data_IF_915247597587
#
_entry.id   IF_915247597587
#
_cell.length_a   1.000
_cell.length_b   1.000
_cell.length_c   1.000
_cell.angle_alpha   90.00
_cell.angle_beta   90.00
_cell.angle_gamma   90.00
#
_symmetry.space_group_name_H-M   'P 1'
#
loop_
_entity.id
_entity.type
_entity.pdbx_description
1 polymer ?
#
# COMPACT_ATOMS: atom_id res chain seq x y z
N UNK A 1 26.53 39.14 -10.01
CA UNK A 1 25.79 37.73 -10.51
C UNK A 1 25.03 37.61 -12.25
N UNK A 2 25.45 36.97 -13.11
CA UNK A 2 24.99 36.83 -14.42
C UNK A 2 23.64 36.78 -14.28
N UNK A 3 22.64 37.11 -15.07
CA UNK A 3 21.34 36.35 -15.57
C UNK A 3 21.28 35.02 -15.48
N UNK A 4 22.12 34.47 -15.95
CA UNK A 4 21.59 32.79 -15.98
C UNK A 4 21.82 32.07 -14.70
N UNK A 5 22.91 32.92 -13.83
CA UNK A 5 22.90 31.99 -12.29
C UNK A 5 21.95 32.64 -11.45
N UNK A 6 21.33 33.78 -11.78
CA UNK A 6 19.75 34.16 -11.23
C UNK A 6 18.46 33.64 -11.65
N UNK A 7 18.45 32.90 -12.94
CA UNK A 7 17.80 32.11 -13.81
C UNK A 7 17.72 30.24 -13.21
N UNK A 8 18.69 30.56 -12.96
CA UNK A 8 19.00 28.82 -12.26
C UNK A 8 18.81 28.84 -10.82
N UNK A 9 18.79 29.93 -10.48
CA UNK A 9 18.61 29.82 -8.85
C UNK A 9 16.95 30.14 -8.23
N UNK A 10 16.70 30.70 -9.20
CA UNK A 10 14.97 30.84 -9.31
C UNK A 10 14.34 29.85 -9.67
N UNK A 11 14.61 29.05 -10.68
CA UNK A 11 14.25 27.75 -11.46
C UNK A 11 14.05 26.54 -10.40
N UNK A 12 14.98 26.35 -9.75
CA UNK A 12 15.63 25.53 -8.55
C UNK A 12 14.32 26.24 -7.20
N UNK A 13 14.34 27.61 -7.01
CA UNK A 13 13.38 27.82 -5.54
C UNK A 13 12.22 27.63 -6.07
N UNK A 14 11.78 27.71 -7.49
CA UNK A 14 10.46 27.27 -8.08
C UNK A 14 9.88 25.87 -8.01
N UNK A 15 10.98 24.90 -8.15
CA UNK A 15 10.65 23.77 -8.02
C UNK A 15 10.65 23.27 -6.57
N UNK A 16 11.25 23.86 -5.66
CA UNK A 16 11.28 23.48 -4.08
C UNK A 16 10.16 24.19 -3.57
N UNK A 17 9.85 25.56 -4.40
CA UNK A 17 8.78 25.80 -3.89
C UNK A 17 7.33 25.55 -3.84
N UNK A 18 7.63 24.46 -4.87
CA UNK A 18 6.35 23.57 -5.54
C UNK A 18 6.04 22.57 -5.09
N UNK A 19 7.42 22.15 -4.38
CA UNK A 19 7.12 20.55 -3.55
C UNK A 19 6.59 21.02 -2.22
N UNK A 20 6.99 22.46 -2.03
CA UNK A 20 7.04 23.16 -0.59
C UNK A 20 5.27 23.33 0.11
N UNK A 21 4.41 22.85 -1.07
CA UNK A 21 3.07 23.29 0.37
C UNK A 21 1.77 22.31 -0.03
N UNK A 22 2.06 21.03 -0.24
CA UNK A 22 1.11 19.88 -0.20
C UNK A 22 1.90 18.98 -0.33
N UNK A 23 2.15 17.86 1.12
CA UNK A 23 2.86 16.55 0.94
C UNK A 23 1.44 15.39 0.46
N UNK A 24 2.08 14.69 -0.44
CA UNK A 24 1.06 13.75 -0.71
C UNK A 24 1.55 12.09 -0.19
N UNK A 25 0.74 10.70 -0.05
CA UNK A 25 0.57 9.20 0.13
C UNK A 25 0.63 8.38 -0.79
N UNK A 26 0.32 6.75 -0.21
CA UNK A 26 0.45 6.16 -1.15
C UNK A 26 -0.93 4.67 -0.47
N UNK A 27 -1.62 4.91 0.46
CA UNK A 27 -2.26 3.71 1.23
C UNK A 27 -1.73 2.93 1.17
N UNK A 28 -2.09 1.91 0.90
CA UNK A 28 -1.47 0.16 1.04
C UNK A 28 -1.21 -0.65 -0.12
N UNK A 29 -0.41 0.48 -1.22
CA UNK A 29 0.22 -0.33 -2.19
C UNK A 29 1.90 0.17 -1.84
N UNK A 30 2.59 -1.26 -2.54
CA UNK A 30 3.65 -1.85 -2.39
C UNK A 30 4.40 -1.30 -3.53
N UNK A 31 5.56 -0.65 -3.68
CA UNK A 31 6.47 -0.87 -5.09
C UNK A 31 7.72 -0.91 -4.94
N UNK A 32 8.05 -2.09 -4.07
CA UNK A 32 9.61 -2.95 -3.34
C UNK A 32 9.76 -3.68 -4.61
N UNK A 33 9.09 -3.89 -5.55
CA UNK A 33 9.70 -5.04 -6.65
C UNK A 33 11.37 -5.12 -7.07
N UNK A 34 11.94 -4.21 -6.74
CA UNK A 34 13.56 -4.38 -7.15
C UNK A 34 14.73 -3.47 -6.34
N UNK A 35 15.75 -4.02 -5.71
CA UNK A 35 16.72 -3.37 -4.89
C UNK A 35 17.18 -2.00 -5.82
N UNK A 36 17.24 -2.24 -6.89
CA UNK A 36 18.21 -1.43 -7.80
C UNK A 36 17.05 -0.22 -8.39
N UNK A 37 15.62 -0.34 -8.39
CA UNK A 37 14.19 0.66 -8.05
C UNK A 37 14.26 1.21 -6.97
N UNK A 38 14.51 0.72 -5.54
CA UNK A 38 14.84 0.97 -4.50
C UNK A 38 15.62 2.80 -4.25
N UNK A 39 17.06 1.92 -5.04
CA UNK A 39 18.15 3.05 -5.25
C UNK A 39 17.72 4.26 -5.85
N UNK A 40 16.79 4.09 -6.96
CA UNK A 40 15.91 5.34 -7.78
C UNK A 40 14.65 6.20 -7.41
N UNK A 41 14.41 5.46 -5.91
CA UNK A 41 12.65 5.81 -5.39
C UNK A 41 12.45 5.52 -6.48
N UNK A 42 12.41 4.27 -7.26
CA UNK A 42 11.01 4.03 -8.21
C UNK A 42 11.22 4.73 -9.24
N UNK A 43 11.81 5.57 -9.82
CA UNK A 43 11.53 6.65 -10.95
C UNK A 43 12.16 6.16 -12.27
N UNK A 44 11.09 6.46 -13.24
CA UNK A 44 11.46 6.00 -14.50
C UNK A 44 11.29 4.32 -14.97
N UNK A 45 10.40 3.33 -14.14
CA UNK A 45 10.65 1.89 -13.47
C UNK A 45 9.97 1.30 -14.62
N UNK A 46 9.36 1.68 -15.77
CA UNK A 46 8.80 1.51 -16.94
C UNK A 46 9.69 1.29 -18.22
N UNK A 47 10.64 2.28 -18.14
CA UNK A 47 11.32 2.53 -19.09
C UNK A 47 12.85 2.24 -18.81
N UNK A 48 13.49 2.06 -17.66
CA UNK A 48 14.97 1.26 -17.42
C UNK A 48 14.70 -0.11 -17.92
N UNK A 49 15.82 -0.69 -18.01
CA UNK A 49 15.64 -1.89 -18.32
C UNK A 49 17.60 -2.62 -17.66
N UNK A 50 17.90 -1.96 -16.69
CA UNK A 50 19.37 -2.54 -16.21
C UNK A 50 19.46 -4.23 -15.50
N UNK A 51 18.08 -4.64 -15.17
CA UNK A 51 17.87 -5.93 -14.55
C UNK A 51 16.72 -6.03 -14.98
N UNK A 52 16.03 -8.08 -15.04
CA UNK A 52 15.11 -8.05 -14.97
C UNK A 52 14.04 -8.15 -14.30
N UNK A 53 14.39 -7.08 -12.90
CA UNK A 53 13.47 -6.47 -12.45
C UNK A 53 12.23 -5.71 -13.22
N UNK A 54 12.75 -5.16 -14.24
CA UNK A 54 11.56 -3.99 -15.02
C UNK A 54 10.96 -4.52 -15.95
N UNK A 55 10.71 -5.99 -15.76
CA UNK A 55 9.45 -6.79 -16.60
C UNK A 55 8.61 -6.78 -15.99
N UNK A 56 8.57 -6.66 -14.35
CA UNK A 56 7.65 -6.63 -14.01
C UNK A 56 6.76 -5.37 -14.00
N UNK A 57 7.38 -4.57 -14.44
CA UNK A 57 6.61 -3.09 -14.21
C UNK A 57 6.01 -3.01 -15.19
N UNK A 58 6.70 -3.00 -16.83
CA UNK A 58 6.63 -2.98 -17.94
C UNK A 58 6.71 -4.18 -18.51
N UNK A 59 5.79 -4.81 -18.91
CA UNK A 59 5.70 -6.25 -19.94
C UNK A 59 7.18 -6.10 -21.30
N UNK A 60 6.35 -4.77 -22.27
CA UNK A 60 7.83 -4.43 -23.06
C UNK A 60 8.87 -4.14 -22.49
N UNK A 61 9.37 -4.28 -21.66
CA UNK A 61 10.47 -4.10 -21.41
C UNK A 61 11.40 -5.49 -21.32
N UNK A 62 11.04 -6.78 -22.03
CA UNK A 62 11.47 -7.67 -22.29
C UNK A 62 12.11 -7.98 -23.56
N UNK A 63 11.75 -6.58 -23.94
CA UNK A 63 12.25 -6.77 -25.70
C UNK A 63 13.56 -6.30 -25.75
N UNK A 64 13.75 -5.84 -24.21
CA UNK A 64 15.73 -4.90 -24.40
C UNK A 64 16.39 -6.02 -23.62
N UNK A 65 15.79 -7.29 -23.76
CA UNK A 65 17.05 -8.08 -23.30
C UNK A 65 17.51 -9.24 -24.61
N UNK A 66 18.84 -9.34 -24.65
CA UNK A 66 19.27 -9.69 -25.66
C UNK A 66 19.53 -11.68 -25.31
N UNK A 67 19.52 -11.92 -23.72
CA UNK A 67 19.83 -13.32 -23.23
C UNK A 67 18.73 -13.50 -21.69
N UNK A 68 18.68 -14.44 -21.99
CA UNK A 68 17.87 -15.15 -20.41
C UNK A 68 18.56 -14.20 -19.50
N UNK A 69 17.91 -13.81 -18.39
CA UNK A 69 18.32 -12.48 -17.37
C UNK A 69 17.30 -13.25 -16.00
N UNK A 70 18.14 -13.06 -14.97
CA UNK A 70 17.37 -13.14 -13.53
C UNK A 70 17.64 -12.28 -12.85
N UNK A 71 16.82 -12.00 -11.90
CA UNK A 71 17.24 -11.04 -11.11
C UNK A 71 16.29 -11.97 -9.55
N UNK A 72 16.79 -11.82 -8.64
CA UNK A 72 16.17 -12.11 -7.25
C UNK A 72 16.54 -11.63 -5.86
N UNK A 73 15.77 -11.17 -5.20
CA UNK A 73 16.31 -10.19 -3.80
C UNK A 73 14.95 -10.37 -3.08
N UNK A 74 15.67 -9.02 -1.96
CA UNK A 74 14.11 -9.23 -1.06
C UNK A 74 14.51 -7.70 -0.31
N UNK A 75 13.62 -7.16 -0.09
CA UNK A 75 13.57 -5.71 0.38
C UNK A 75 13.06 -5.67 1.72
N UNK A 76 14.04 -4.94 3.16
CA UNK A 76 13.68 -5.28 4.02
C UNK A 76 12.96 -3.56 4.43
N UNK A 77 11.91 -3.36 4.86
CA UNK A 77 11.07 -2.37 5.38
C UNK A 77 10.64 -2.20 6.86
N UNK A 78 11.03 -1.25 7.45
CA UNK A 78 11.35 -0.77 8.68
C UNK A 78 10.39 0.28 8.92
N UNK A 79 9.37 0.21 9.23
CA UNK A 79 8.47 1.54 9.84
C UNK A 79 8.45 1.98 11.12
N UNK A 80 8.68 3.43 11.38
CA UNK A 80 8.04 3.68 12.77
C UNK A 80 7.19 4.99 12.40
N UNK A 81 5.78 4.10 12.78
CA UNK A 81 4.54 4.78 12.82
C UNK A 81 4.16 4.64 14.62
N UNK A 82 3.31 5.73 14.88
CA UNK A 82 3.00 6.57 16.01
C UNK A 82 2.14 7.44 16.07
N UNK A 83 0.82 6.88 17.26
CA UNK A 83 -0.10 7.61 16.80
C UNK A 83 -0.21 8.02 18.39
N UNK A 84 -1.18 9.35 18.57
CA UNK A 84 -1.04 9.53 19.95
C UNK A 84 -2.58 10.37 20.22
N UNK A 85 -3.02 10.78 20.84
CA UNK A 85 -4.16 11.40 21.18
C UNK A 85 -5.35 10.72 22.84
N UNK A 86 -6.24 11.59 23.05
CA UNK A 86 -7.27 11.35 24.03
C UNK A 86 -8.54 11.29 23.84
N UNK A 87 -8.71 9.77 24.63
CA UNK A 87 -10.04 9.50 24.54
C UNK A 87 -10.92 10.54 24.84
N UNK A 88 -12.51 10.67 24.73
CA UNK A 88 -13.21 11.21 25.39
C UNK A 88 -13.56 10.37 26.80
N UNK A 89 -13.23 9.54 26.92
CA UNK A 89 -13.44 8.88 28.14
C UNK A 89 -12.23 9.32 29.06
N UNK A 90 -11.46 9.54 28.92
CA UNK A 90 -10.13 10.32 29.43
C UNK A 90 -8.85 9.27 29.53
N UNK A 91 -8.98 8.05 29.08
CA UNK A 91 -7.62 7.45 28.43
C UNK A 91 -7.05 7.67 27.54
N UNK A 92 -5.66 7.63 27.71
CA UNK A 92 -4.43 7.91 26.31
C UNK A 92 -5.34 7.32 25.15
N UNK A 93 -4.99 7.40 23.86
CA UNK A 93 -5.02 7.37 22.97
C UNK A 93 -3.72 7.07 22.02
N UNK A 94 -2.06 6.51 23.17
CA UNK A 94 -0.56 6.56 22.63
C UNK A 94 -0.80 5.31 22.41
N UNK A 95 0.00 5.12 20.98
CA UNK A 95 0.32 3.92 20.72
C UNK A 95 1.25 4.01 20.04
N UNK A 96 2.75 3.20 20.31
CA UNK A 96 4.13 3.54 19.39
C UNK A 96 4.27 2.66 18.77
N UNK A 97 4.95 2.52 17.42
CA UNK A 97 5.24 1.73 16.57
C UNK A 97 4.17 0.37 16.28
N UNK A 98 2.93 1.32 15.41
CA UNK A 98 1.76 0.35 15.38
C UNK A 98 2.22 -0.40 13.98
N UNK A 99 2.90 -0.15 13.20
CA UNK A 99 3.31 -0.62 11.74
C UNK A 99 4.37 -1.86 11.80
N UNK A 100 4.51 -2.95 12.04
CA UNK A 100 5.93 -4.15 11.93
C UNK A 100 6.50 -3.32 10.88
N UNK A 101 7.97 -4.04 11.21
CA UNK A 101 8.80 -4.14 10.45
C UNK A 101 8.08 -5.54 9.35
N UNK A 102 8.83 -5.56 7.92
CA UNK A 102 8.40 -6.61 6.76
C UNK A 102 9.48 -6.70 6.18
N UNK A 103 9.18 -8.01 5.34
CA UNK A 103 10.40 -8.49 4.10
C UNK A 103 9.41 -8.67 3.12
N UNK A 104 9.87 -7.94 2.08
CA UNK A 104 9.61 -8.28 0.50
C UNK A 104 10.02 -8.84 -0.34
N UNK A 105 10.18 -9.82 -0.66
CA UNK A 105 10.41 -11.00 -1.92
C UNK A 105 10.22 -10.34 -2.65
N UNK A 106 11.21 -10.47 -4.06
CA UNK A 106 10.90 -10.51 -5.33
C UNK A 106 12.02 -11.54 -6.02
N UNK A 107 11.16 -11.84 -7.47
CA UNK A 107 12.03 -12.57 -7.96
C UNK A 107 11.56 -12.45 -9.57
N UNK A 108 12.58 -12.10 -10.92
CA UNK A 108 12.17 -12.27 -12.12
C UNK A 108 13.14 -13.53 -12.75
N UNK A 109 12.02 -13.54 -14.06
CA UNK A 109 13.33 -14.13 -14.79
C UNK A 109 12.63 -13.28 -16.09
N UNK A 110 13.34 -13.21 -17.24
CA UNK A 110 13.29 -12.74 -18.76
C UNK A 110 13.92 -13.61 -19.52
N UNK A 111 12.94 -13.98 -20.94
CA UNK A 111 14.05 -14.90 -21.56
C UNK A 111 13.35 -14.30 -23.58
N UNK A 112 14.39 -13.93 -23.94
CA UNK A 112 14.20 -13.83 -25.75
C UNK A 112 14.00 -14.46 -26.01
N UNK A 113 12.98 -14.76 -26.82
CA UNK A 113 12.86 -16.03 -27.89
C UNK A 113 13.09 -16.13 -29.08
N UNK A 114 13.09 -14.39 -29.86
CA UNK A 114 13.77 -14.48 -31.03
C UNK A 114 13.64 -12.64 -31.22
N UNK A 115 14.29 -12.16 -31.92
CA UNK A 115 14.25 -10.50 -32.49
C UNK A 115 13.29 -9.82 -32.20
N UNK A 116 11.86 -10.61 -32.15
CA UNK A 116 10.75 -10.26 -32.17
C UNK A 116 9.71 -10.59 -30.97
N UNK A 117 9.80 -11.42 -30.37
CA UNK A 117 9.27 -11.77 -29.05
C UNK A 117 10.24 -12.31 -27.95
N UNK A 118 9.55 -11.98 -27.02
CA UNK A 118 9.91 -12.92 -25.79
C UNK A 118 9.52 -12.79 -24.59
N UNK A 119 9.60 -13.56 -23.75
CA UNK A 119 8.50 -13.78 -22.27
C UNK A 119 9.21 -13.63 -20.94
N UNK A 120 8.61 -13.47 -19.75
CA UNK A 120 9.19 -13.05 -18.72
C UNK A 120 8.06 -14.01 -17.66
N UNK A 121 8.64 -14.15 -16.40
CA UNK A 121 7.87 -14.17 -15.27
C UNK A 121 8.33 -13.55 -14.08
N UNK A 122 7.74 -13.35 -13.15
CA UNK A 122 8.10 -12.64 -11.50
C UNK A 122 7.27 -12.96 -10.39
N UNK A 123 7.93 -13.17 -9.61
CA UNK A 123 7.09 -13.11 -8.19
C UNK A 123 7.33 -11.57 -7.31
N UNK A 124 6.43 -11.25 -7.16
CA UNK A 124 6.09 -9.89 -6.55
C UNK A 124 5.07 -9.51 -5.51
N UNK A 125 5.07 -8.40 -4.46
CA UNK A 125 4.17 -8.14 -3.95
C UNK A 125 3.82 -6.55 -4.14
N UNK A 126 2.66 -5.96 -4.82
CA UNK A 126 2.27 -4.80 -4.73
C UNK A 126 1.67 -4.54 -3.90
N UNK A 127 0.58 -4.90 -2.99
CA UNK A 127 -0.05 -4.37 -2.08
C UNK A 127 0.51 -5.31 -0.79
N UNK A 128 0.12 -4.83 0.49
CA UNK A 128 0.31 -5.09 1.29
C UNK A 128 0.78 -4.14 2.60
N UNK A 129 -0.22 -4.57 4.11
CA UNK A 129 -0.24 -3.82 5.18
C UNK A 129 -0.36 -4.60 6.01
N UNK A 130 0.67 -3.88 7.20
CA UNK A 130 0.43 -4.80 8.54
C UNK A 130 0.25 -3.81 9.55
N UNK A 131 -0.61 -3.55 10.53
CA UNK A 131 -0.99 -2.57 11.82
C UNK A 131 -1.40 -3.43 13.33
N UNK A 132 -0.79 -3.14 14.08
CA UNK A 132 -0.66 -3.59 15.42
C UNK A 132 -1.13 -3.16 16.30
N UNK A 133 -2.46 -2.81 17.22
CA UNK A 133 -2.38 -2.28 18.49
C UNK A 133 -2.83 -3.35 19.79
N UNK A 134 -1.98 -3.12 21.04
CA UNK A 134 -2.84 -3.52 21.61
C UNK A 134 -4.20 -3.81 21.89
N UNK A 135 -4.22 -5.04 22.09
CA UNK A 135 -6.14 -5.80 22.01
C UNK A 135 -6.69 -5.04 23.21
N UNK A 136 -6.14 -4.16 24.55
CA UNK A 136 -6.35 -3.34 25.44
C UNK A 136 -6.81 -1.85 25.35
N UNK A 137 -6.13 -1.67 23.76
CA UNK A 137 -5.86 -0.37 23.32
C UNK A 137 -7.52 0.40 23.87
N UNK A 138 -7.40 1.83 23.68
CA UNK A 138 -8.92 2.23 24.45
C UNK A 138 -9.67 2.79 23.00
N UNK A 139 -8.63 2.81 21.91
CA UNK A 139 -9.72 3.16 20.68
C UNK A 139 -9.31 1.82 19.96
N UNK A 140 -9.42 0.44 20.56
CA UNK A 140 -9.59 -1.02 19.94
C UNK A 140 -10.65 -1.00 18.85
N UNK A 141 -11.64 -0.43 19.07
CA UNK A 141 -12.69 -0.76 18.30
C UNK A 141 -12.50 0.15 16.70
N UNK A 142 -11.16 0.96 16.66
CA UNK A 142 -10.67 1.49 15.28
C UNK A 142 -9.75 0.84 14.89
N UNK A 143 -8.61 0.70 16.03
CA UNK A 143 -7.36 -0.25 15.85
C UNK A 143 -7.16 -1.95 15.54
N UNK A 144 -6.75 -1.89 16.81
CA UNK A 144 -6.34 -3.62 16.51
C UNK A 144 -5.45 -4.14 15.64
N UNK A 145 -5.93 -5.06 15.02
CA UNK A 145 -5.38 -5.53 13.74
C UNK A 145 -5.29 -5.79 12.77
N UNK A 146 -4.64 -5.30 11.40
CA UNK A 146 -5.07 -5.38 10.18
C UNK A 146 -3.69 -5.80 9.55
N UNK A 147 -3.64 -6.94 8.91
CA UNK A 147 -3.22 -7.28 7.72
C UNK A 147 -3.36 -7.52 6.66
N UNK A 148 -2.74 -7.62 5.44
CA UNK A 148 -2.86 -7.67 3.98
C UNK A 148 -1.41 -8.52 3.40
N UNK A 149 -1.46 -8.98 2.90
CA UNK A 149 -0.41 -9.86 2.41
C UNK A 149 -0.59 -10.06 1.19
N UNK A 150 0.14 -9.64 0.37
CA UNK A 150 -0.25 -10.55 -0.91
C UNK A 150 1.00 -10.94 -1.93
N UNK A 151 0.90 -11.82 -2.82
CA UNK A 151 1.66 -12.28 -3.70
C UNK A 151 0.81 -12.62 -5.14
N UNK A 152 1.91 -11.34 -6.08
CA UNK A 152 1.47 -11.30 -7.48
C UNK A 152 2.55 -12.60 -8.67
N UNK A 153 1.78 -13.41 -9.00
CA UNK A 153 2.58 -14.06 -10.03
C UNK A 153 2.34 -13.97 -11.34
N UNK A 154 3.63 -13.09 -11.71
CA UNK A 154 2.57 -12.69 -13.37
C UNK A 154 3.44 -13.35 -14.17
N UNK A 155 3.10 -14.05 -15.54
CA UNK A 155 3.76 -14.75 -16.26
C UNK A 155 3.13 -13.58 -17.86
N UNK A 156 4.16 -12.92 -18.42
CA UNK A 156 4.17 -12.02 -19.72
C UNK A 156 4.87 -12.03 -20.65
N UNK A 157 4.33 -12.02 -22.12
CA UNK A 157 5.14 -12.31 -23.15
C UNK A 157 5.39 -10.63 -23.92
N UNK A 158 6.07 -10.06 -24.61
CA UNK A 158 6.06 -9.18 -25.50
C UNK A 158 6.93 -9.17 -27.11
N UNK A 159 6.47 -8.14 -27.61
CA UNK A 159 6.44 -7.83 -29.18
C UNK A 159 7.02 -7.09 -29.46
N UNK A 160 8.46 -6.85 -30.44
CA UNK A 160 8.90 -6.14 -30.78
C UNK A 160 8.48 -5.65 -32.67
N UNK A 161 7.76 -4.56 -32.76
CA UNK A 161 7.30 -4.38 -33.64
C UNK A 161 8.00 -3.98 -34.90
N UNK A 162 9.44 -2.70 -33.86
CA UNK A 162 10.08 -2.26 -35.56
C UNK A 162 11.28 -1.81 -34.29
N UNK A 163 12.43 -0.97 -34.53
CA UNK A 163 13.66 -0.52 -33.74
C UNK A 163 12.76 0.31 -32.66
N UNK A 164 11.80 1.01 -32.77
CA UNK A 164 11.08 2.01 -31.86
C UNK A 164 10.00 2.11 -30.87
N UNK A 165 9.00 0.52 -31.25
CA UNK A 165 8.19 0.44 -30.77
C UNK A 165 8.01 -1.47 -30.18
N UNK A 166 8.28 -1.36 -28.98
CA UNK A 166 7.77 -2.69 -28.21
C UNK A 166 6.61 -2.69 -27.28
N UNK A 167 5.51 -3.52 -27.44
CA UNK A 167 4.46 -3.88 -26.92
C UNK A 167 4.76 -4.91 -25.71
N UNK A 168 3.89 -5.23 -24.79
CA UNK A 168 3.80 -6.40 -23.96
C UNK A 168 2.46 -6.44 -23.36
N UNK A 169 2.14 -7.53 -22.91
CA UNK A 169 0.89 -8.25 -22.05
C UNK A 169 1.35 -9.04 -21.20
N UNK A 170 1.02 -9.18 -19.74
CA UNK A 170 0.94 -9.81 -18.42
C UNK A 170 -0.30 -10.25 -18.12
N UNK A 171 -0.44 -11.66 -17.68
CA UNK A 171 -1.45 -12.00 -16.81
C UNK A 171 -0.61 -12.34 -15.46
N UNK A 172 -1.84 -12.10 -14.23
CA UNK A 172 -1.77 -11.44 -12.83
C UNK A 172 -2.36 -12.49 -12.41
N UNK A 173 -1.69 -13.73 -11.56
CA UNK A 173 -2.54 -13.99 -10.14
C UNK A 173 -2.00 -13.69 -9.18
N UNK A 174 -2.74 -13.14 -7.98
CA UNK A 174 -2.82 -12.81 -6.99
C UNK A 174 -3.02 -13.86 -5.95
N UNK A 175 -2.73 -14.10 -5.23
CA UNK A 175 -2.81 -14.81 -3.84
C UNK A 175 -2.55 -13.92 -2.76
N UNK A 176 -3.73 -13.61 -1.92
CA UNK A 176 -4.34 -12.13 -0.84
C UNK A 176 -4.64 -13.41 0.39
N UNK A 177 -3.92 -12.73 1.75
CA UNK A 177 -3.92 -13.23 2.74
C UNK A 177 -4.52 -12.14 3.73
N UNK A 178 -5.82 -12.12 4.22
CA UNK A 178 -6.35 -10.92 4.71
C UNK A 178 -7.04 -11.37 6.33
N UNK A 179 -6.13 -10.54 7.43
CA UNK A 179 -6.56 -10.79 8.53
C UNK A 179 -7.22 -9.48 9.23
N UNK A 180 -8.60 -8.60 10.18
CA UNK A 180 -8.91 -7.99 10.28
C UNK A 180 -9.04 -8.71 12.19
N UNK A 181 -8.65 -7.62 12.98
CA UNK A 181 -9.67 -8.20 14.39
C UNK A 181 -9.52 -6.59 15.06
N UNK A 182 -10.84 -6.07 15.54
CA UNK A 182 -11.20 -5.13 16.56
C UNK A 182 -11.53 -5.50 17.78
N UNK A 183 -11.28 -4.75 18.48
CA UNK A 183 -11.72 -5.25 20.07
C UNK A 183 -12.46 -3.93 20.61
N UNK A 184 -13.11 -4.06 21.91
CA UNK A 184 -13.99 -2.92 22.49
C UNK A 184 -13.17 -1.67 22.95
N UNK A 185 -12.11 -1.90 23.12
CA UNK A 185 -11.22 -0.66 23.38
C UNK A 185 -12.41 -0.09 25.02
N UNK A 186 -12.64 1.47 24.78
CA UNK A 186 -13.40 2.47 25.76
C UNK A 186 -14.41 2.46 25.39
N UNK A 187 -15.02 2.18 24.11
CA UNK A 187 -16.45 2.13 23.17
C UNK A 187 -17.64 1.79 24.06
N UNK A 188 -17.56 0.55 25.04
CA UNK A 188 -18.78 0.20 26.12
C UNK A 188 -19.03 1.16 26.91
N UNK A 189 -17.55 1.85 27.48
CA UNK A 189 -17.83 3.47 28.51
C UNK A 189 -18.54 4.60 27.92
N UNK A 190 -18.14 4.71 26.80
CA UNK A 190 -18.25 5.59 25.55
C UNK A 190 -20.19 5.63 25.76
N UNK A 191 -20.30 4.51 24.97
CA UNK A 191 -21.96 3.91 24.77
C UNK A 191 -22.75 3.93 25.77
N UNK A 192 -22.29 3.44 27.03
CA UNK A 192 -22.85 3.19 28.45
C UNK A 192 -23.46 4.35 29.17
N UNK A 193 -22.22 5.74 28.83
CA UNK A 193 -22.33 7.28 28.98
C UNK A 193 -23.09 7.69 28.04
N UNK A 194 -23.10 7.59 26.99
CA UNK A 194 -23.96 8.12 26.02
C UNK A 194 -25.63 7.35 26.73
N UNK A 195 -25.94 6.38 26.48
CA UNK A 195 -27.32 5.36 26.87
C UNK A 195 -28.01 6.52 28.37
N UNK A 196 -27.24 6.39 28.85
CA UNK A 196 -27.30 6.80 30.40
C UNK A 196 -28.00 8.34 30.28
N UNK A 197 -27.15 8.88 29.25
CA UNK A 197 -27.97 10.97 29.33
C UNK A 197 -29.70 10.59 28.38
N UNK A 198 -29.67 9.52 28.12
CA UNK A 198 -31.24 9.33 27.64
C UNK A 198 -32.80 10.02 28.55
N UNK A 199 -33.52 10.93 28.04
CA UNK A 199 -34.19 10.82 29.49
C UNK A 199 -35.34 9.67 29.40
N UNK A 200 -35.14 8.79 28.85
CA UNK A 200 -36.32 7.46 28.63
C UNK A 200 -35.59 6.71 29.97
N UNK A 201 -34.11 6.41 30.20
CA UNK A 201 -33.23 5.56 30.89
C UNK A 201 -34.06 5.85 32.24
N UNK A 202 -33.93 4.23 32.65
CA UNK A 202 -34.12 4.27 33.84
C UNK A 202 -35.93 4.71 34.55
N UNK A 203 -36.58 5.15 33.50
CA UNK A 203 -38.10 4.81 33.94
C UNK A 203 -38.69 3.67 33.93
N UNK A 204 -39.75 3.57 34.54
CA UNK A 204 -40.49 2.25 34.35
C UNK A 204 -41.41 2.05 33.26
N UNK A 205 -40.82 2.38 32.18
CA UNK A 205 -41.35 1.94 30.89
C UNK A 205 -40.49 0.74 30.08
N UNK A 206 -40.81 0.53 29.25
CA UNK A 206 -40.53 -0.90 28.40
C UNK A 206 -39.35 -0.66 27.94
N UNK A 207 -39.11 0.45 27.25
CA UNK A 207 -37.76 1.15 26.84
C UNK A 207 -37.06 1.70 27.71
N UNK A 208 -37.34 2.18 28.51
CA UNK A 208 -36.36 2.59 29.93
C UNK A 208 -35.43 1.74 30.86
N UNK A 209 -36.14 0.43 30.82
CA UNK A 209 -35.94 -1.17 31.10
C UNK A 209 -35.20 -1.62 29.99
N UNK A 210 -35.24 -1.55 28.90
CA UNK A 210 -34.04 -1.61 27.56
C UNK A 210 -32.99 -1.10 27.70
N UNK A 211 -33.11 0.18 27.96
CA UNK A 211 -31.80 1.74 27.81
C UNK A 211 -30.89 0.79 28.81
N UNK A 212 -31.40 0.79 30.12
CA UNK A 212 -30.41 0.39 31.25
C UNK A 212 -30.00 -1.26 31.10
N UNK A 213 -30.69 -2.04 30.47
CA UNK A 213 -30.16 -3.45 29.98
C UNK A 213 -29.01 -3.54 28.81
N UNK A 214 -29.04 -2.52 28.07
CA UNK A 214 -28.28 -2.30 27.04
C UNK A 214 -26.75 -1.47 27.56
N UNK A 215 -26.93 -0.29 28.35
CA UNK A 215 -25.64 0.13 29.20
C UNK A 215 -25.43 -0.38 30.07
N UNK A 216 -25.90 -1.20 31.04
CA UNK A 216 -24.98 -2.52 31.58
C UNK A 216 -24.24 -3.60 30.75
N UNK A 217 -24.97 -3.77 29.51
CA UNK A 217 -24.10 -4.80 28.44
C UNK A 217 -22.77 -4.19 28.17
N UNK A 218 -23.44 -2.87 27.90
CA UNK A 218 -21.92 -2.01 27.08
C UNK A 218 -21.03 -1.67 28.04
N UNK A 219 -21.48 -1.17 29.70
CA UNK A 219 -20.51 -0.92 30.74
C UNK A 219 -19.82 -2.72 31.10
N UNK A 220 -19.96 -3.64 30.76
CA UNK A 220 -19.36 -4.83 31.07
C UNK A 220 -18.23 -5.20 29.99
N UNK A 221 -18.30 -4.99 29.07
CA UNK A 221 -17.21 -5.09 28.13
C UNK A 221 -15.49 -4.71 28.42
N UNK A 222 -15.21 -5.93 28.81
CA UNK A 222 -13.26 -5.28 29.17
C UNK A 222 -13.20 -4.86 27.40
N UNK A 223 -11.87 -3.98 27.65
CA UNK A 223 -11.05 -3.31 26.65
C UNK A 223 -10.92 -4.34 25.60
N UNK A 224 -10.24 -5.60 25.71
CA UNK A 224 -9.81 -6.80 25.09
C UNK A 224 -11.19 -7.65 24.42
N UNK A 225 -12.52 -7.38 24.47
CA UNK A 225 -13.07 -8.02 23.89
C UNK A 225 -13.49 -8.08 22.65
N UNK A 226 -13.21 -9.06 21.67
CA UNK A 226 -13.04 -9.16 20.28
C UNK A 226 -13.90 -9.09 19.71
N UNK A 227 -14.76 -7.66 18.89
CA UNK A 227 -15.47 -7.27 18.68
C UNK A 227 -15.84 -7.48 16.91
N UNK A 228 -14.78 -7.94 16.49
CA UNK A 228 -15.24 -8.32 14.86
C UNK A 228 -13.33 -8.89 14.69
N UNK A 229 -13.59 -10.14 14.13
CA UNK A 229 -12.72 -11.07 13.57
C UNK A 229 -13.07 -11.69 12.35
N UNK A 230 -12.34 -10.99 11.08
CA UNK A 230 -12.30 -11.09 9.68
C UNK A 230 -10.94 -11.86 9.72
N UNK A 231 -10.86 -13.16 8.98
CA UNK A 231 -10.10 -13.99 8.45
C UNK A 231 -9.90 -14.55 7.05
N UNK A 232 -9.17 -14.58 5.76
CA UNK A 232 -9.72 -15.27 4.61
C UNK A 232 -8.21 -15.63 4.03
N UNK A 233 -8.52 -16.49 2.54
CA UNK A 233 -6.67 -16.28 2.00
C UNK A 233 -8.06 -16.22 0.21
N UNK A 234 -7.24 -15.54 -0.15
CA UNK A 234 -8.29 -15.89 -2.05
C UNK A 234 -7.29 -15.86 -3.12
N UNK A 235 -7.45 -16.33 -4.20
CA UNK A 235 -6.86 -16.01 -5.29
C UNK A 235 -7.82 -14.79 -5.74
N UNK A 236 -7.09 -13.70 -6.77
CA UNK A 236 -7.86 -12.55 -7.57
C UNK A 236 -6.17 -12.71 -8.87
N UNK A 237 -7.27 -12.40 -10.05
CA UNK A 237 -7.00 -12.45 -11.28
C UNK A 237 -6.78 -11.20 -12.00
N UNK A 238 -6.01 -11.03 -12.32
CA UNK A 238 -5.85 -9.45 -13.47
C UNK A 238 -4.78 -9.92 -14.12
N UNK A 239 -4.94 -8.61 -15.37
CA UNK A 239 -3.58 -8.55 -16.56
C UNK A 239 -3.14 -7.45 -16.15
N UNK A 240 -1.74 -7.07 -17.02
CA UNK A 240 -0.90 -5.92 -17.04
C UNK A 240 -0.61 -5.32 -18.65
N UNK A 241 -0.36 -4.41 -19.39
CA UNK A 241 0.17 -4.04 -20.94
C UNK A 241 1.03 -3.00 -20.67
N UNK A 242 1.57 -2.96 -21.59
CA UNK A 242 2.86 -1.59 -21.51
C UNK A 242 3.63 -1.69 -22.94
N UNK A 243 3.71 -0.57 -23.19
CA UNK A 243 3.84 -0.05 -24.64
C UNK A 243 5.68 0.64 -24.34
N UNK A 244 6.85 0.53 -24.80
CA UNK A 244 7.66 1.17 -24.83
C UNK A 244 8.08 1.67 -26.22
N UNK A 245 8.72 2.86 -26.29
CA UNK A 245 9.17 4.15 -27.27
C UNK A 245 10.10 3.98 -27.05
N UNK A 246 11.29 3.30 -28.26
CA UNK A 246 12.55 3.79 -28.25
C UNK A 246 12.86 5.00 -29.23
N UNK A 247 13.29 6.07 -28.54
CA UNK A 247 13.72 7.01 -29.77
C UNK A 247 15.24 7.14 -30.22
N UNK A 248 15.52 6.93 -29.45
CA UNK A 248 17.28 5.80 -29.57
C UNK A 248 17.58 4.96 -28.22
N UNK A 249 19.22 4.16 -28.21
CA UNK A 249 19.58 3.33 -27.60
C UNK A 249 19.84 3.86 -26.52
N UNK A 250 19.64 5.12 -26.11
CA UNK A 250 19.61 5.83 -24.65
C UNK A 250 18.36 6.36 -24.51
N UNK A 251 17.53 6.74 -25.25
CA UNK A 251 16.34 7.74 -25.04
C UNK A 251 14.85 6.76 -25.05
N UNK A 252 14.07 6.45 -24.07
CA UNK A 252 12.86 5.69 -24.05
C UNK A 252 11.89 6.35 -23.09
N UNK A 253 10.98 5.51 -23.62
CA UNK A 253 9.26 6.23 -22.80
C UNK A 253 8.69 5.06 -22.43
N UNK A 254 7.64 5.18 -21.64
CA UNK A 254 6.76 3.63 -21.45
C UNK A 254 5.74 4.24 -20.57
N UNK A 255 4.33 3.76 -21.23
CA UNK A 255 3.07 3.79 -20.66
C UNK A 255 2.63 2.29 -20.65
N UNK A 256 2.34 2.20 -19.39
CA UNK A 256 2.12 1.02 -18.78
C UNK A 256 0.36 0.61 -17.97
N UNK A 257 -0.38 0.10 -17.98
CA UNK A 257 -1.23 -0.13 -17.24
C UNK A 257 -1.70 -1.45 -16.70
N UNK A 258 -1.94 -1.71 -15.53
CA UNK A 258 -2.18 -2.73 -14.60
C UNK A 258 -3.50 -2.67 -14.17
N UNK A 259 -4.75 -3.80 -14.53
CA UNK A 259 -5.89 -4.03 -14.22
C UNK A 259 -6.23 -3.42 -12.90
N UNK A 260 -7.03 -3.39 -12.38
CA UNK A 260 -8.20 -4.00 -10.98
C UNK A 260 -7.86 -5.78 -11.35
N UNK A 261 -7.60 -5.98 -9.66
CA UNK A 261 -7.86 -7.50 -9.13
C UNK A 261 -8.86 -7.57 -7.82
N UNK A 262 -10.23 -8.36 -8.43
CA UNK A 262 -11.04 -8.44 -7.35
C UNK A 262 -10.48 -9.72 -6.72
N UNK A 263 -10.62 -9.55 -5.57
CA UNK A 263 -10.37 -10.72 -4.49
C UNK A 263 -11.69 -10.88 -3.63
N UNK A 264 -12.32 -11.83 -4.28
CA UNK A 264 -13.51 -12.12 -3.03
C UNK A 264 -13.17 -13.55 -2.13
N UNK A 265 -12.84 -13.13 -0.92
CA UNK A 265 -12.78 -13.73 0.42
C UNK A 265 -14.04 -14.65 0.66
N UNK A 266 -14.02 -15.82 0.57
CA UNK A 266 -14.85 -17.06 1.17
C UNK A 266 -14.07 -17.41 2.76
N UNK A 267 -14.67 -16.59 3.81
CA UNK A 267 -13.71 -16.46 4.99
C UNK A 267 -14.56 -17.21 6.35
N UNK A 268 -13.73 -16.77 7.24
CA UNK A 268 -14.38 -16.47 9.10
C UNK A 268 -14.78 -15.27 9.51
N UNK A 269 -15.67 -14.90 9.90
CA UNK A 269 -16.00 -14.08 10.48
C UNK A 269 -16.45 -14.60 12.06
N UNK A 270 -15.85 -13.97 13.20
CA UNK A 270 -16.38 -14.05 14.60
C UNK A 270 -16.39 -12.62 15.39
N UNK A 271 -17.31 -12.49 16.68
CA UNK A 271 -17.11 -11.79 17.41
C UNK A 271 -17.78 -12.04 18.70
N UNK A 272 -16.93 -11.98 19.46
CA UNK A 272 -17.67 -12.08 21.15
C UNK A 272 -18.90 -11.70 21.74
N UNK A 273 -19.37 -10.37 20.95
CA UNK A 273 -20.47 -9.69 21.15
C UNK A 273 -21.25 -10.54 21.30
N UNK A 274 -22.78 -10.48 22.18
CA UNK A 274 -23.52 -11.54 22.13
C UNK A 274 -24.65 -11.32 21.25
N UNK A 275 -24.79 -12.62 20.74
CA UNK A 275 -25.68 -13.07 19.35
C UNK A 275 -27.14 -12.82 19.90
N UNK A 276 -27.60 -11.92 21.06
CA UNK A 276 -29.03 -12.04 21.20
C UNK A 276 -29.63 -11.00 20.00
N UNK A 277 -30.89 -11.60 19.17
CA UNK A 277 -31.38 -10.82 18.00
C UNK A 277 -31.52 -8.87 18.71
N UNK A 278 -31.57 -9.16 19.95
CA UNK A 278 -31.62 -7.44 20.70
C UNK A 278 -31.00 -6.78 20.64
N UNK A 279 -29.90 -7.49 20.84
CA UNK A 279 -28.49 -6.54 21.03
C UNK A 279 -27.97 -6.45 19.64
N UNK A 280 -28.01 -7.37 18.55
CA UNK A 280 -28.02 -7.36 17.13
C UNK A 280 -28.42 -6.30 16.76
N UNK A 281 -29.55 -6.05 17.20
CA UNK A 281 -30.67 -4.81 16.62
C UNK A 281 -30.07 -4.00 17.05
N UNK A 282 -29.43 -3.16 18.07
CA UNK A 282 -28.58 -2.37 18.38
C UNK A 282 -27.30 -1.81 17.77
N UNK A 283 -26.80 -2.95 18.28
CA UNK A 283 -26.01 -2.85 17.58
C UNK A 283 -25.50 -2.41 15.78
N UNK A 284 -26.39 -2.52 15.10
CA UNK A 284 -26.71 -2.30 13.32
C UNK A 284 -26.93 -1.19 13.25
N UNK A 285 -28.02 -1.12 14.16
CA UNK A 285 -28.44 0.59 14.29
C UNK A 285 -27.68 1.82 14.65
N UNK A 286 -26.32 1.63 14.97
CA UNK A 286 -24.85 2.14 15.43
C UNK A 286 -23.91 1.61 14.60
N UNK A 287 -23.95 0.71 13.30
CA UNK A 287 -23.22 0.54 12.49
C UNK A 287 -21.61 -0.15 12.91
N UNK A 288 -22.66 -1.09 14.44
CA UNK A 288 -21.27 -1.89 14.99
C UNK A 288 -21.39 -3.11 14.35
N UNK A 289 -20.16 -3.95 14.71
CA UNK A 289 -19.97 -5.16 13.72
C UNK A 289 -21.08 -6.11 14.96
N UNK A 290 -21.74 -7.08 14.03
CA UNK A 290 -22.69 -8.15 14.15
C UNK A 290 -22.18 -9.11 15.10
N UNK A 291 -22.92 -9.41 16.70
CA UNK A 291 -22.62 -9.95 17.80
C UNK A 291 -22.14 -11.81 17.05
N UNK A 292 -21.66 -12.38 17.36
CA UNK A 292 -21.67 -14.26 17.52
C UNK A 292 -21.47 -14.58 18.74
N UNK A 293 -21.58 -14.12 19.88
CA UNK A 293 -21.37 -15.27 21.12
C UNK A 293 -20.43 -15.61 21.07
N UNK A 294 -19.16 -14.98 20.29
CA UNK A 294 -17.95 -16.11 20.35
C UNK A 294 -17.95 -16.99 19.26
N UNK A 295 -18.62 -17.70 18.83
CA UNK A 295 -18.99 -18.27 17.82
C UNK A 295 -18.54 -18.10 16.03
N UNK A 296 -17.38 -19.19 15.61
CA UNK A 296 -17.21 -18.44 14.31
C UNK A 296 -18.31 -18.61 12.91
N UNK A 297 -18.60 -17.86 11.96
CA UNK A 297 -19.25 -18.14 10.85
C UNK A 297 -18.88 -17.77 9.53
N UNK A 298 -19.40 -17.96 8.28
CA UNK A 298 -19.06 -18.17 7.59
C UNK A 298 -19.43 -16.34 6.96
N UNK A 299 -17.84 -15.76 6.01
CA UNK A 299 -18.15 -14.42 6.35
C UNK A 299 -17.36 -14.07 4.86
N UNK A 300 -18.27 -12.85 3.71
CA UNK A 300 -17.78 -12.83 2.61
C UNK A 300 -17.35 -11.69 2.43
N UNK A 301 -16.07 -11.51 1.67
CA UNK A 301 -15.73 -9.93 1.41
C UNK A 301 -14.43 -10.00 0.18
N UNK A 302 -15.64 -8.91 -0.74
CA UNK A 302 -14.59 -8.38 -2.18
C UNK A 302 -13.87 -7.57 -1.45
N UNK A 303 -12.48 -7.58 -2.31
CA UNK A 303 -11.24 -6.70 -1.88
C UNK A 303 -10.66 -6.54 -3.20
N UNK A 304 -10.95 -5.39 -3.47
CA UNK A 304 -10.66 -4.27 -4.64
C UNK A 304 -9.04 -4.10 -4.76
N UNK A 305 -8.30 -4.33 -5.26
CA UNK A 305 -6.63 -4.61 -5.31
C UNK A 305 -6.74 -2.87 -6.86
N UNK A 306 -6.50 -1.60 -7.06
CA UNK A 306 -6.91 -0.63 -7.94
C UNK A 306 -6.10 -1.19 -9.01
N UNK A 307 -6.30 -0.61 -10.06
CA UNK A 307 -5.40 -0.25 -11.26
C UNK A 307 -4.34 0.83 -11.28
N UNK A 308 -3.87 0.81 -12.49
CA UNK A 308 -2.67 1.63 -12.52
C UNK A 308 -2.40 1.89 -13.56
N UNK A 309 -2.00 3.22 -13.55
CA UNK A 309 -1.50 3.75 -14.86
C UNK A 309 0.31 4.13 -14.61
N UNK A 310 0.87 4.04 -15.12
CA UNK A 310 2.26 5.06 -15.60
C UNK A 310 3.25 5.28 -16.61
N UNK A 311 3.45 6.52 -16.61
CA UNK A 311 4.02 7.00 -17.87
C UNK A 311 5.50 7.58 -17.45
N UNK A 312 6.31 6.99 -17.78
CA UNK A 312 8.06 6.41 -17.10
C UNK A 312 8.77 7.42 -18.67
N UNK A 313 9.91 7.50 -18.21
CA UNK A 313 11.03 8.36 -19.01
C UNK A 313 12.47 7.89 -18.49
N UNK A 314 13.52 7.30 -19.24
CA UNK A 314 15.30 7.51 -19.40
C UNK A 314 15.34 7.91 -20.45
N UNK A 315 16.55 8.80 -19.71
CA UNK A 315 17.45 9.49 -20.69
C UNK A 315 18.72 9.34 -19.93
N UNK A 316 19.60 8.91 -21.21
CA UNK A 316 21.25 8.62 -20.87
C UNK A 316 21.80 9.75 -21.75
N UNK A 317 21.89 10.74 -21.18
CA UNK A 317 22.05 12.47 -21.03
C UNK A 317 23.48 12.72 -21.16
N UNK A 318 24.68 11.62 -20.58
CA UNK A 318 26.20 11.61 -20.81
C UNK A 318 26.57 9.80 -21.06
N UNK A 319 27.80 9.82 -21.19
CA UNK A 319 28.37 8.52 -21.25
C UNK A 319 28.60 7.52 -19.87
N UNK A 320 28.38 8.59 -18.95
CA UNK A 320 28.49 8.11 -17.27
C UNK A 320 26.90 8.60 -16.66
N UNK A 321 26.14 9.15 -17.78
CA UNK A 321 24.89 9.69 -16.65
C UNK A 321 23.92 9.74 -17.27
N UNK A 322 22.55 8.85 -16.62
CA UNK A 322 21.26 9.06 -17.07
C UNK A 322 20.54 9.54 -16.08
N UNK A 323 19.67 10.03 -16.65
CA UNK A 323 18.35 11.12 -15.28
C UNK A 323 16.87 9.44 -16.07
N UNK A 324 16.07 9.66 -15.34
CA UNK A 324 14.70 9.02 -15.07
C UNK A 324 13.67 9.02 -14.73
N UNK A 325 12.47 9.23 -14.67
CA UNK A 325 11.45 10.02 -13.93
C UNK A 325 10.08 9.18 -14.28
N UNK A 326 8.98 9.28 -13.70
CA UNK A 326 7.76 8.36 -13.93
C UNK A 326 6.77 9.53 -13.25
N UNK A 327 5.29 9.31 -13.62
CA UNK A 327 4.09 9.74 -12.96
C UNK A 327 3.22 8.77 -13.33
N UNK A 328 3.22 7.94 -11.73
CA UNK A 328 1.96 6.72 -12.07
C UNK A 328 0.52 7.50 -11.30
N UNK A 329 -0.30 6.87 -11.72
CA UNK A 329 -1.90 7.19 -11.55
C UNK A 329 -2.79 5.93 -10.63
N UNK A 330 -2.81 5.65 -9.76
CA UNK A 330 -3.57 4.69 -8.89
C UNK A 330 -5.48 5.50 -8.76
N UNK A 331 -5.93 4.20 -9.44
CA UNK A 331 -7.91 4.54 -9.36
C UNK A 331 -8.07 4.04 -8.16
N UNK A 332 -7.75 4.81 -6.52
CA UNK A 332 -8.22 4.32 -5.71
C UNK A 332 -9.51 4.60 -5.41
N UNK A 333 -10.33 5.16 -6.00
CA UNK A 333 -11.56 5.11 -5.72
C UNK A 333 -12.23 4.20 -5.74
N UNK A 334 -11.78 2.55 -6.36
CA UNK A 334 -12.09 1.39 -6.56
C UNK A 334 -12.71 0.68 -5.20
N UNK A 335 -11.40 1.30 -4.51
CA UNK A 335 -11.75 0.87 -2.76
C UNK A 335 -12.51 2.05 -1.69
N UNK A 336 -14.21 1.79 -2.39
CA UNK A 336 -14.94 2.44 -1.70
C UNK A 336 -15.32 1.83 -0.15
N UNK A 337 -15.18 0.56 0.12
CA UNK A 337 -15.26 -0.30 1.26
C UNK A 337 -14.88 -1.21 1.55
N UNK A 338 -15.09 -1.67 2.80
CA UNK A 338 -14.51 -2.86 3.59
C UNK A 338 -15.66 -3.60 4.40
N UNK A 339 -16.76 -4.27 3.30
CA UNK A 339 -18.52 -4.82 3.45
C UNK A 339 -18.16 -6.38 3.74
N UNK A 340 -18.48 -6.80 4.97
CA UNK A 340 -18.20 -8.66 5.25
C UNK A 340 -19.55 -8.88 5.18
N UNK A 341 -20.15 -9.83 4.67
CA UNK A 341 -21.62 -10.39 4.64
C UNK A 341 -21.30 -11.83 5.24
N UNK A 342 -22.66 -12.69 5.51
CA UNK A 342 -22.75 -13.95 5.64
C UNK A 342 -23.69 -14.75 4.74
N UNK A 343 -23.34 -15.67 4.31
CA UNK A 343 -24.66 -16.06 2.96
C UNK A 343 -25.28 -16.19 3.05
N UNK A 344 -26.14 -15.44 4.29
CA UNK A 344 -27.75 -15.38 3.66
C UNK A 344 -27.86 -13.31 3.87
N UNK A 345 -26.51 -13.00 3.23
CA UNK A 345 -26.72 -11.46 2.92
C UNK A 345 -26.65 -10.85 4.16
N UNK A 346 -26.58 -11.16 5.63
CA UNK A 346 -26.49 -10.07 6.21
C UNK A 346 -25.26 -9.66 6.52
N UNK A 347 -25.18 -8.09 6.82
CA UNK A 347 -23.99 -7.50 6.61
C UNK A 347 -23.36 -7.46 8.53
N UNK A 348 -21.86 -8.16 8.36
CA UNK A 348 -21.52 -8.67 9.79
C UNK A 348 -20.55 -7.56 9.92
N UNK A 349 -19.88 -6.99 9.14
CA UNK A 349 -18.97 -5.99 9.26
C UNK A 349 -18.80 -4.77 8.45
N UNK A 350 -18.65 -3.15 8.29
CA UNK A 350 -18.77 -2.23 7.29
C UNK A 350 -17.83 -1.17 7.95
N UNK A 351 -17.21 -0.85 6.78
CA UNK A 351 -16.29 0.47 6.73
C UNK A 351 -16.21 0.96 5.70
N UNK A 352 -16.75 2.15 5.70
CA UNK A 352 -16.43 3.15 4.31
C UNK A 352 -15.16 3.51 4.57
N UNK A 353 -14.10 3.40 3.14
CA UNK A 353 -13.41 3.92 2.96
C UNK A 353 -13.24 4.80 2.37
N UNK A 354 -14.21 4.92 0.95
CA UNK A 354 -14.14 6.16 0.00
C UNK A 354 -13.01 6.81 -0.19
N UNK A 355 -11.85 5.53 -0.75
CA UNK A 355 -10.70 6.72 -1.17
C UNK A 355 -10.76 7.37 -2.59
N UNK A 356 -9.80 8.17 -2.73
CA UNK A 356 -9.70 9.30 -3.95
C UNK A 356 -8.48 8.37 -4.77
N UNK A 357 -8.60 8.90 -6.13
CA UNK A 357 -7.55 8.03 -6.94
C UNK A 357 -6.14 9.28 -6.61
N UNK A 358 -5.29 9.04 -7.30
CA UNK A 358 -4.07 9.55 -6.57
C UNK A 358 -2.91 9.27 -7.60
N UNK A 359 -2.18 9.83 -7.55
CA UNK A 359 -0.67 9.81 -8.44
C UNK A 359 0.61 10.10 -7.54
N UNK A 360 1.46 9.29 -8.13
CA UNK A 360 2.86 9.32 -7.78
C UNK A 360 3.88 9.82 -8.66
N UNK A 361 5.26 10.80 -8.32
CA UNK A 361 5.68 11.40 -9.18
C UNK A 361 7.18 11.11 -8.49
N UNK A 362 7.95 10.35 -9.33
CA UNK A 362 9.54 9.98 -8.99
C UNK A 362 10.32 10.69 -10.13
N UNK A 363 12.01 11.21 -9.76
CA UNK A 363 13.01 11.57 -10.59
C UNK A 363 14.23 11.23 -9.81
N UNK A 364 14.92 10.33 -10.61
CA UNK A 364 16.29 9.86 -9.75
C UNK A 364 16.83 9.98 -11.47
N UNK A 365 18.70 9.89 -10.82
CA UNK A 365 19.84 9.46 -11.74
C UNK A 365 20.49 8.54 -11.47
N UNK A 366 20.97 7.98 -12.27
CA UNK A 366 21.85 6.91 -12.46
C UNK A 366 23.75 7.47 -12.86
N UNK A 367 24.64 7.34 -12.06
CA UNK A 367 25.64 7.55 -12.55
C UNK A 367 26.36 5.98 -12.67
N UNK A 368 27.25 6.25 -14.23
CA UNK A 368 27.63 4.41 -14.58
C UNK A 368 29.27 4.91 -14.22
N UNK A 369 29.60 4.74 -12.77
CA UNK A 369 31.05 4.92 -12.40
C UNK A 369 32.48 4.63 -13.72
N UNK A 370 32.02 3.29 -13.48
CA UNK A 370 33.25 1.86 -13.89
C UNK A 370 32.44 1.11 -14.79
N UNK A 371 33.08 0.11 -15.04
CA UNK A 371 32.36 -1.48 -15.51
C UNK A 371 32.14 -1.90 -14.55
N UNK A 372 32.26 -1.86 -13.03
CA UNK A 372 31.88 -2.75 -11.69
C UNK A 372 30.95 -1.67 -11.14
N UNK A 373 31.08 -0.63 -11.07
CA UNK A 373 30.26 0.19 -10.14
C UNK A 373 28.95 1.30 -10.68
N UNK A 374 27.66 1.38 -10.51
CA UNK A 374 26.87 1.87 -10.80
C UNK A 374 26.65 2.58 -9.31
N UNK A 375 25.81 4.01 -9.62
CA UNK A 375 25.71 4.61 -8.20
C UNK A 375 24.24 5.13 -8.35
N UNK A 376 22.78 5.13 -7.72
CA UNK A 376 22.02 5.38 -7.82
C UNK A 376 21.36 6.85 -6.87
N UNK A 377 21.01 7.66 -7.45
CA UNK A 377 19.87 8.30 -6.17
C UNK A 377 18.68 8.45 -7.00
N UNK A 378 17.39 8.48 -5.82
CA UNK A 378 16.61 9.12 -6.35
C UNK A 378 15.58 9.99 -5.31
N UNK A 379 14.11 10.99 -5.83
CA UNK A 379 13.65 12.13 -4.43
C UNK A 379 12.29 10.77 -5.57
N UNK A 380 11.12 10.22 -4.61
CA UNK A 380 9.64 10.76 -5.00
C UNK A 380 8.65 11.29 -3.91
N UNK A 381 7.30 11.57 -4.29
CA UNK A 381 6.46 11.76 -3.85
C UNK A 381 5.31 11.11 -4.35
N UNK A 382 4.34 10.68 -3.04
CA UNK A 382 3.12 9.79 -3.57
C UNK A 382 2.03 11.03 -3.70
N UNK A 383 0.80 10.29 -3.89
CA UNK A 383 -0.53 11.41 -3.27
C UNK A 383 -1.33 10.24 -2.58
N UNK A 384 -1.79 10.48 -1.11
CA UNK A 384 -2.84 9.89 -0.29
C UNK A 384 -3.79 9.71 -0.77
N UNK A 385 -4.65 8.16 -0.80
CA UNK A 385 -5.76 8.45 -1.44
C UNK A 385 -6.79 8.56 -0.34
N UNK A 386 -6.06 9.07 0.92
CA UNK A 386 -7.00 8.51 1.72
C UNK A 386 -7.82 10.30 2.20
N UNK A 387 -9.08 10.39 1.96
CA UNK A 387 -9.29 12.09 2.53
C UNK A 387 -9.61 12.37 3.86
N UNK A 388 -9.34 13.20 4.21
CA UNK A 388 -8.93 13.59 5.35
C UNK A 388 -9.55 13.26 6.27
N UNK A 389 -10.91 13.29 6.08
CA UNK A 389 -12.22 12.75 7.00
C UNK A 389 -12.11 11.21 7.29
N UNK A 390 -11.78 10.70 6.18
CA UNK A 390 -11.91 9.36 5.87
C UNK A 390 -10.61 8.52 6.55
N UNK A 391 -9.23 9.20 7.08
CA UNK A 391 -8.50 8.66 7.87
C UNK A 391 -8.62 7.47 8.71
N UNK A 392 -8.06 6.97 8.69
CA UNK A 392 -8.00 5.44 9.97
C UNK A 392 -6.38 5.23 10.22
N UNK A 393 -6.70 4.85 11.82
CA UNK A 393 -5.56 4.53 12.39
C UNK A 393 -4.83 2.75 12.16
N UNK A 394 -6.19 2.07 11.71
CA UNK A 394 -5.85 1.01 10.97
C UNK A 394 -5.10 1.09 9.70
N UNK A 395 -5.14 1.69 8.79
CA UNK A 395 -4.40 2.35 7.46
C UNK A 395 -3.75 4.02 7.61
N UNK A 396 -2.63 3.93 8.72
CA UNK A 396 -1.90 5.32 9.08
C UNK A 396 -1.56 5.28 7.39
N UNK A 397 -2.17 6.52 7.04
CA UNK A 397 -1.62 7.01 5.62
C UNK A 397 -1.64 8.12 5.61
N UNK A 398 -0.70 8.86 4.97
CA UNK A 398 0.04 10.02 5.14
C UNK A 398 1.20 10.50 4.25
N UNK A 399 1.38 11.83 3.93
CA UNK A 399 2.06 12.34 2.83
C UNK A 399 3.38 12.02 3.01
N UNK A 400 3.93 10.90 1.88
CA UNK A 400 5.28 10.41 1.87
C UNK A 400 5.94 11.06 1.07
N UNK A 401 7.65 11.62 1.56
CA UNK A 401 8.57 11.56 0.34
C UNK A 401 9.61 10.46 0.77
N UNK A 402 10.22 10.43 -0.57
CA UNK A 402 11.44 9.37 -0.71
C UNK A 402 12.51 9.78 -0.66
N UNK A 403 13.40 9.65 -0.02
CA UNK A 403 14.74 10.00 -0.42
C UNK A 403 16.03 8.72 -0.64
N UNK A 404 15.98 8.17 -1.69
CA UNK A 404 16.72 7.18 -2.01
C UNK A 404 18.39 6.89 -2.59
N UNK A 405 18.85 6.11 -2.35
CA UNK A 405 20.42 6.24 -2.67
C UNK A 405 20.64 4.40 -3.21
N UNK A 406 21.21 3.86 -4.10
CA UNK A 406 21.65 2.83 -4.24
C UNK A 406 23.19 2.56 -5.18
N UNK A 407 23.67 1.44 -4.84
CA UNK A 407 24.85 0.49 -5.59
C UNK A 407 24.50 -0.43 -6.47
N UNK A 408 25.00 -0.94 -7.58
CA UNK A 408 25.12 -2.12 -7.86
C UNK A 408 26.80 -2.09 -8.34
N UNK A 409 27.43 -3.58 -7.76
CA UNK A 409 28.17 -4.00 -8.32
C UNK A 409 28.51 -5.39 -8.94
N UNK A 410 29.05 -4.46 -10.72
CA UNK A 410 28.77 -5.90 -11.17
C UNK A 410 30.27 -6.85 -11.20
N UNK A 411 30.21 -8.21 -10.79
CA UNK A 411 31.73 -9.22 -10.56
C UNK A 411 32.09 -8.99 -12.22
N UNK A 412 31.54 -9.35 -13.04
CA UNK A 412 31.69 -9.51 -14.82
C UNK A 412 30.29 -8.87 -15.44
N UNK A 413 30.44 -9.47 -16.20
CA UNK A 413 29.30 -9.13 -17.63
C UNK A 413 27.88 -9.92 -17.38
N UNK A 414 27.91 -10.90 -16.24
CA UNK A 414 27.30 -11.75 -16.26
C UNK A 414 26.32 -12.03 -14.58
N UNK A 415 26.91 -10.91 -13.84
CA UNK A 415 26.52 -11.55 -12.58
C UNK A 415 26.92 -9.93 -11.92
N UNK A 416 25.84 -9.64 -11.08
CA UNK A 416 25.87 -8.47 -10.22
C UNK A 416 25.15 -8.14 -8.83
N UNK A 417 25.33 -7.86 -7.73
CA UNK A 417 24.42 -6.96 -6.97
C UNK A 417 24.35 -5.90 -7.09
N UNK A 418 22.93 -5.50 -6.55
CA UNK A 418 22.06 -4.08 -6.36
C UNK A 418 22.18 -4.39 -4.86
N UNK A 419 22.35 -3.18 -4.09
CA UNK A 419 21.92 -2.51 -2.89
C UNK A 419 20.93 -0.73 -2.77
N UNK A 420 20.31 -1.04 -2.42
CA UNK A 420 19.29 0.38 -2.03
C UNK A 420 18.86 0.21 -0.95
N UNK A 421 18.85 1.91 -0.51
CA UNK A 421 18.42 2.32 0.52
C UNK A 421 17.86 3.49 0.54
N UNK A 422 16.54 3.12 1.27
CA UNK A 422 15.13 4.77 1.29
C UNK A 422 15.03 4.67 2.21
N UNK A 423 14.90 6.25 2.73
CA UNK A 423 14.26 6.58 3.69
C UNK A 423 12.87 7.37 3.11
N UNK A 424 11.55 7.15 4.00
CA UNK A 424 10.56 7.83 3.78
C UNK A 424 10.08 8.22 5.03
N UNK A 425 9.66 9.79 4.66
CA UNK A 425 8.99 10.45 5.70
C UNK A 425 7.74 10.99 5.57
N UNK A 426 6.68 11.06 6.33
CA UNK A 426 5.30 10.58 6.50
C UNK A 426 4.92 11.76 7.05
N UNK A 427 4.05 13.10 6.51
CA UNK A 427 3.66 14.36 7.37
C UNK A 427 2.38 14.08 8.24
N UNK A 428 2.63 14.78 9.39
CA UNK A 428 2.02 14.62 10.83
C UNK A 428 0.58 15.74 10.11
N UNK A 429 -0.29 14.33 10.68
CA UNK A 429 -1.98 14.20 9.89
C UNK A 429 -2.75 14.27 11.40
N UNK A 430 -3.48 15.14 11.84
CA UNK A 430 -4.71 15.10 12.74
C UNK A 430 -6.13 14.57 12.23
N UNK A 431 -6.88 13.83 12.67
CA UNK A 431 -8.05 13.37 11.64
C UNK A 431 -9.01 12.76 12.99
N UNK A 432 -10.13 12.46 12.87
CA UNK A 432 -11.18 11.82 13.98
C UNK A 432 -11.88 10.62 13.60
N UNK A 433 -11.90 9.92 13.32
CA UNK A 433 -12.64 8.26 13.53
C UNK A 433 -13.35 7.90 14.32
N UNK A 434 -14.40 7.92 14.15
CA UNK A 434 -15.75 7.65 15.07
C UNK A 434 -15.28 8.30 16.33
N UNK A 435 -15.55 8.16 17.62
CA UNK A 435 -15.49 9.06 18.97
C UNK A 435 -14.18 9.67 19.03
N UNK A 436 -12.91 9.46 18.44
CA UNK A 436 -12.11 9.33 18.91
C UNK A 436 -11.03 10.94 18.16
N UNK A 437 -10.00 11.39 18.21
CA UNK A 437 -9.48 12.53 17.65
C UNK A 437 -7.61 12.26 17.67
N UNK A 438 -7.46 11.78 16.92
CA UNK A 438 -5.74 11.46 16.98
C UNK A 438 -4.70 12.24 15.70
N UNK A 439 -3.74 11.94 16.49
CA UNK A 439 -2.65 12.39 15.62
C UNK A 439 -1.47 11.40 15.13
N UNK A 440 -1.30 11.47 14.17
CA UNK A 440 -0.35 9.89 13.42
C UNK A 440 0.82 10.99 13.11
N UNK A 441 2.32 10.71 12.99
CA UNK A 441 3.60 10.51 12.86
C UNK A 441 4.15 9.28 12.02
N UNK A 442 5.15 9.28 11.25
CA UNK A 442 5.55 7.80 10.71
C UNK A 442 6.50 8.28 9.55
N UNK A 443 7.79 7.21 9.73
CA UNK A 443 8.25 7.03 8.63
C UNK A 443 8.63 5.77 8.62
N UNK A 444 9.85 5.40 7.36
CA UNK A 444 10.42 4.06 7.80
C UNK A 444 11.78 4.28 6.76
N UNK A 445 12.19 3.22 7.43
CA UNK A 445 13.68 2.80 6.30
C UNK A 445 13.12 1.56 5.66
N UNK A 446 13.99 1.59 4.70
CA UNK A 446 14.18 0.48 3.55
C UNK A 446 15.18 -0.08 3.17
N UNK A 447 16.09 -1.16 3.08
CA UNK A 447 17.35 -1.47 2.99
C UNK A 447 16.81 -3.34 1.53
N UNK A 448 17.16 -2.77 0.61
CA UNK A 448 17.35 -3.86 -0.57
C UNK A 448 18.76 -4.76 -0.73
N UNK A 449 18.49 -5.66 -0.89
CA UNK A 449 19.63 -6.74 -1.99
C UNK A 449 18.78 -7.65 -2.92
N UNK A 450 19.57 -7.30 -3.99
CA UNK A 450 19.42 -8.50 -5.56
C UNK A 450 20.67 -8.65 -5.79
N UNK A 451 20.07 -10.19 -6.34
CA UNK A 451 21.45 -10.82 -6.94
C UNK A 451 20.69 -10.70 -8.70
N UNK A 452 21.34 -9.80 -9.59
CA UNK A 452 21.25 -10.45 -10.82
C UNK A 452 22.05 -11.31 -11.57
N UNK A 453 21.77 -12.16 -12.99
CA UNK A 453 22.73 -12.92 -13.10
C UNK A 453 21.99 -13.52 -14.73
N UNK A 454 22.74 -12.97 -15.66
CA UNK A 454 22.31 -13.33 -17.25
C UNK A 454 22.98 -14.68 -17.84
N UNK A 455 22.49 -15.15 -18.75
CA UNK A 455 22.75 -16.50 -19.33
C UNK A 455 23.60 -16.47 -20.02
#
# INVERSE_FOLDING_TARGET
MSQKTLFTKSLLAVAVAIVSSQAWSAGFQLNEFSSSGLGRAYSGEGAIADNAGSASRNPAAIMMFDRPSFSGGAIFVDPDVNVSGRSPSGRTLDADNIAPTAWVPNLHFVAPINEQFGWGASVTSNYGLATEFNDSYAAGSMGGKTDLETLNLNLSGAYRLNNNFSFGLGFNAVYAKAKLERYAGDLGQLTAGQLRRNPAFGTATPQGAQLAALAGYANSLDSNTQIARLKGNEWGYGWNAGIMYELDENNRYSLTYRSEVKVDFEGDYRSELSSSPAINAALSSQGLPYGTGGSTIGGNLTLNLPEMWELSGYNKVAPQWAIHYSLAYTSWSQFEELKATSNNGQTLFYKDESFRDSYRLALGTTYFMDDNWTLRAGIAFDDSPVPSDHRSISIPDQDRLWLSTGATYAFNKDASVDVGVSYMHGQHVEFTEGPYTFKSEGKAWLYGANFNYAF
#
